data_IF_712762751919
#
_entry.id   IF_712762751919
#
_cell.length_a   1.000
_cell.length_b   1.000
_cell.length_c   1.000
_cell.angle_alpha   90.00
_cell.angle_beta   90.00
_cell.angle_gamma   90.00
#
_symmetry.space_group_name_H-M   'P 1'
#
loop_
_entity.id
_entity.type
_entity.pdbx_description
1 polymer ?
#
# COMPACT_ATOMS: atom_id res chain seq x y z
N UNK A 1 -5.11 23.82 -8.67
CA UNK A 1 -5.39 22.57 -8.32
C UNK A 1 -5.95 22.64 -6.78
N UNK A 2 -7.19 22.91 -6.05
CA UNK A 2 -7.05 22.78 -4.69
C UNK A 2 -7.47 21.70 -4.42
N UNK A 3 -6.23 21.26 -3.71
CA UNK A 3 -6.94 19.64 -2.60
C UNK A 3 -8.54 19.67 -2.48
N UNK A 4 -8.63 18.43 -2.25
CA UNK A 4 -10.55 18.47 -2.12
C UNK A 4 -10.32 18.21 -0.44
N UNK A 5 -11.24 18.98 0.28
CA UNK A 5 -11.45 18.96 1.73
C UNK A 5 -12.15 18.22 2.28
N UNK A 6 -11.98 16.97 3.40
CA UNK A 6 -12.73 16.55 3.88
C UNK A 6 -14.13 17.18 4.35
N UNK A 7 -15.21 17.00 3.92
CA UNK A 7 -16.47 17.55 5.05
C UNK A 7 -16.47 16.62 6.17
N UNK A 8 -16.38 17.08 7.31
CA UNK A 8 -16.07 16.03 8.41
C UNK A 8 -17.85 16.79 9.51
N UNK A 9 -18.76 16.10 9.88
CA UNK A 9 -19.91 16.89 10.38
C UNK A 9 -18.72 16.59 11.91
N UNK A 10 -19.52 17.63 12.67
CA UNK A 10 -19.23 17.79 13.92
C UNK A 10 -19.85 16.78 14.43
N UNK A 11 -18.89 16.05 15.68
CA UNK A 11 -19.05 15.02 16.56
C UNK A 11 -19.37 13.24 15.44
N UNK A 12 -17.98 13.11 14.34
CA UNK A 12 -18.66 11.87 14.39
C UNK A 12 -18.40 10.50 14.82
N UNK A 13 -19.41 9.89 14.86
CA UNK A 13 -19.80 8.82 15.68
C UNK A 13 -18.66 8.07 14.98
N UNK A 14 -17.59 7.29 16.06
CA UNK A 14 -16.89 6.26 16.19
C UNK A 14 -17.12 4.44 15.56
N UNK A 15 -18.46 4.58 15.54
CA UNK A 15 -18.81 3.35 14.71
C UNK A 15 -19.09 3.60 13.05
N UNK A 16 -19.21 5.02 13.07
CA UNK A 16 -19.13 5.55 11.29
C UNK A 16 -17.72 5.27 10.53
N UNK A 17 -16.48 4.83 11.53
CA UNK A 17 -15.07 4.82 11.05
C UNK A 17 -14.75 3.55 10.51
N UNK A 18 -14.05 3.59 9.68
CA UNK A 18 -13.71 2.53 8.83
C UNK A 18 -12.23 2.52 8.49
N UNK A 19 -10.87 2.12 8.88
CA UNK A 19 -11.28 0.87 9.96
C UNK A 19 -11.25 1.90 11.15
N UNK A 20 -11.77 1.28 12.33
CA UNK A 20 -11.86 1.81 13.73
C UNK A 20 -10.30 1.79 14.30
N UNK A 21 -9.16 0.82 14.25
CA UNK A 21 -8.20 0.32 14.27
C UNK A 21 -7.28 0.43 13.10
N UNK A 22 -5.94 1.12 13.38
CA UNK A 22 -4.74 0.64 11.88
C UNK A 22 -5.10 -0.63 11.81
N UNK A 23 -5.38 -1.30 10.48
CA UNK A 23 -4.75 -2.63 10.47
C UNK A 23 -4.07 -2.87 9.52
N UNK A 24 -3.23 -3.84 9.21
CA UNK A 24 -2.44 -3.86 7.50
C UNK A 24 -3.11 -4.39 7.01
N UNK A 25 -4.10 -5.53 7.20
CA UNK A 25 -5.05 -6.25 6.15
C UNK A 25 -6.29 -6.39 6.69
N UNK A 26 -7.23 -5.52 6.48
CA UNK A 26 -8.51 -5.77 7.17
C UNK A 26 -9.27 -7.01 5.87
N UNK A 27 -9.57 -7.26 4.73
CA UNK A 27 -9.41 -8.01 3.86
C UNK A 27 -9.39 -9.02 3.23
N UNK A 28 -7.86 -9.12 3.36
CA UNK A 28 -6.74 -9.69 2.80
C UNK A 28 -5.86 -10.88 3.37
N UNK A 29 -5.81 -12.16 3.36
CA UNK A 29 -4.78 -12.68 3.81
C UNK A 29 -2.94 -13.05 2.77
N UNK A 30 -2.93 -12.46 3.43
CA UNK A 30 -0.95 -12.41 2.23
C UNK A 30 -0.36 -13.85 2.39
N UNK A 31 -0.29 -14.65 1.69
CA UNK A 31 0.49 -15.67 1.47
C UNK A 31 1.71 -15.54 0.18
N UNK A 32 2.95 -16.02 0.46
CA UNK A 32 4.38 -16.06 0.07
C UNK A 32 4.00 -16.89 -0.87
N UNK A 33 4.51 -16.39 -2.42
CA UNK A 33 4.34 -18.42 -3.10
C UNK A 33 6.18 -18.75 -3.27
N UNK A 34 6.00 -20.05 -2.38
CA UNK A 34 6.97 -20.87 -2.01
C UNK A 34 7.74 -20.68 -3.03
N UNK A 35 7.54 -21.14 -4.51
CA UNK A 35 8.01 -21.56 -6.17
C UNK A 35 8.91 -20.54 -6.47
N UNK A 36 8.75 -18.90 -5.33
CA UNK A 36 9.36 -17.97 -5.88
C UNK A 36 11.04 -17.77 -5.26
N UNK A 37 10.89 -18.65 -4.28
CA UNK A 37 12.07 -18.62 -3.79
C UNK A 37 13.59 -19.30 -4.72
N UNK A 38 13.56 -19.98 -5.10
CA UNK A 38 14.27 -20.62 -5.73
C UNK A 38 14.71 -19.54 -7.04
N UNK A 39 13.62 -19.04 -7.79
CA UNK A 39 13.71 -17.62 -8.68
C UNK A 39 14.95 -16.59 -7.99
N UNK A 40 14.18 -15.65 -6.70
CA UNK A 40 14.79 -15.01 -6.15
C UNK A 40 16.07 -15.59 -5.84
N UNK A 41 16.45 -16.40 -5.44
CA UNK A 41 17.90 -17.03 -5.14
C UNK A 41 18.53 -16.89 -6.03
N UNK A 42 18.40 -17.28 -7.34
CA UNK A 42 18.57 -17.45 -8.65
C UNK A 42 18.92 -15.78 -9.63
N UNK A 43 18.47 -15.04 -8.74
CA UNK A 43 18.47 -13.90 -9.62
C UNK A 43 20.24 -12.89 -9.45
N UNK A 44 20.49 -12.56 -10.35
CA UNK A 44 21.51 -11.25 -10.33
C UNK A 44 22.08 -10.41 -11.08
N UNK A 45 22.01 -9.41 -10.54
CA UNK A 45 22.07 -7.84 -10.92
C UNK A 45 21.40 -7.32 -11.44
N UNK A 46 20.30 -7.28 -10.88
CA UNK A 46 18.55 -7.28 -10.69
C UNK A 46 18.58 -6.03 -9.47
N UNK A 47 17.49 -4.89 -10.18
CA UNK A 47 17.03 -3.79 -9.29
C UNK A 47 15.82 -4.85 -9.14
N UNK A 48 15.98 -4.48 -7.73
CA UNK A 48 14.96 -5.44 -6.55
C UNK A 48 13.57 -3.97 -6.14
N UNK A 49 12.32 -3.97 -6.36
CA UNK A 49 11.75 -2.88 -5.90
C UNK A 49 10.48 -3.30 -4.90
N UNK A 50 11.04 -2.89 -3.90
CA UNK A 50 9.57 -3.84 -2.50
C UNK A 50 9.01 -3.07 -1.90
N UNK A 51 7.87 -3.17 -2.50
CA UNK A 51 6.62 -1.90 -1.34
C UNK A 51 6.28 -2.53 -0.32
N UNK A 52 6.20 -3.56 0.30
CA UNK A 52 6.17 -4.09 1.31
C UNK A 52 6.73 -5.56 1.71
N UNK A 53 7.33 -5.50 3.04
CA UNK A 53 7.52 -6.66 3.75
C UNK A 53 7.12 -7.79 3.69
N UNK A 54 5.82 -7.92 3.08
CA UNK A 54 5.46 -9.22 2.74
C UNK A 54 5.67 -10.19 1.17
N UNK A 55 6.27 -9.21 0.45
CA UNK A 55 6.60 -9.54 -0.69
C UNK A 55 8.25 -10.36 -1.11
N UNK A 56 8.56 -10.25 0.50
CA UNK A 56 10.07 -11.01 0.96
C UNK A 56 10.43 -12.21 2.21
N UNK A 57 10.35 -12.99 1.78
CA UNK A 57 10.20 -13.98 3.11
C UNK A 57 11.81 -14.19 3.87
N UNK A 58 11.34 -14.22 5.70
CA UNK A 58 12.98 -14.18 6.04
C UNK A 58 13.70 -15.28 5.81
N UNK A 59 15.08 -15.48 5.45
CA UNK A 59 16.20 -16.22 5.25
C UNK A 59 15.87 -16.89 3.82
N UNK A 60 15.34 -15.79 2.93
CA UNK A 60 15.57 -16.48 1.48
C UNK A 60 17.42 -15.21 0.91
N UNK A 61 18.02 -16.16 0.87
CA UNK A 61 19.25 -15.50 -0.20
C UNK A 61 19.12 -14.48 -1.23
N UNK A 62 19.09 -13.23 -0.84
CA UNK A 62 19.76 -12.64 -1.91
C UNK A 62 20.93 -12.33 -2.76
N UNK A 63 21.29 -12.60 -3.70
CA UNK A 63 22.78 -12.32 -4.47
C UNK A 63 22.99 -10.96 -4.02
N UNK A 64 24.57 -10.88 -3.94
CA UNK A 64 24.82 -9.39 -3.44
C UNK A 64 25.20 -8.30 -4.81
N UNK A 65 25.18 -8.60 -5.88
CA UNK A 65 24.88 -8.45 -6.89
C UNK A 65 23.62 -7.68 -7.74
N UNK A 66 22.63 -7.42 -6.45
CA UNK A 66 21.14 -7.14 -6.72
C UNK A 66 21.15 -6.00 -5.92
N UNK A 67 20.16 -4.67 -6.54
CA UNK A 67 20.33 -3.84 -5.62
C UNK A 67 18.57 -4.20 -4.61
N UNK A 68 18.44 -3.70 -3.38
CA UNK A 68 17.32 -3.92 -3.07
C UNK A 68 16.37 -2.35 -2.61
N UNK A 69 15.92 -2.21 -3.25
CA UNK A 69 15.48 -0.41 -2.82
C UNK A 69 13.84 -0.77 -1.90
N UNK A 70 13.57 0.14 -1.04
CA UNK A 70 12.15 -0.14 -1.06
C UNK A 70 10.92 1.11 -0.84
N UNK A 71 9.59 0.73 -1.19
CA UNK A 71 8.88 1.98 -1.60
C UNK A 71 8.70 3.29 0.04
N UNK A 72 9.84 2.63 1.36
CA UNK A 72 9.07 3.63 2.42
C UNK A 72 10.22 3.24 3.34
N UNK A 73 10.24 4.00 4.10
CA UNK A 73 11.51 3.75 5.48
C UNK A 73 10.55 2.48 6.53
N UNK A 74 9.94 2.21 6.58
CA UNK A 74 8.95 1.27 7.22
C UNK A 74 9.09 0.04 6.99
N UNK A 75 9.03 0.16 5.50
CA UNK A 75 9.25 -1.31 4.89
C UNK A 75 10.78 -1.46 4.98
N UNK A 76 11.88 -1.07 4.77
CA UNK A 76 13.26 -0.49 5.04
C UNK A 76 13.25 -1.42 6.25
N UNK A 77 13.12 -0.42 7.15
CA UNK A 77 13.17 -1.10 8.58
C UNK A 77 12.66 -2.80 8.95
N UNK A 78 11.85 -2.88 8.28
CA UNK A 78 11.43 -4.43 8.75
C UNK A 78 11.92 -5.27 7.67
N UNK A 79 12.49 -4.97 6.49
CA UNK A 79 13.36 -6.17 6.27
C UNK A 79 14.62 -5.89 6.63
N UNK A 80 15.43 -4.87 6.99
CA UNK A 80 16.46 -4.84 7.69
C UNK A 80 16.26 -5.82 8.94
N UNK A 81 15.49 -5.43 10.15
CA UNK A 81 15.31 -6.46 10.65
C UNK A 81 15.59 -8.01 10.79
N UNK A 82 14.93 -7.91 9.22
CA UNK A 82 14.76 -9.60 9.02
C UNK A 82 16.50 -9.91 8.46
N UNK A 83 17.41 -8.86 8.51
CA UNK A 83 18.76 -9.56 8.14
C UNK A 83 18.84 -9.13 6.56
N UNK A 84 18.67 -8.13 6.03
CA UNK A 84 18.17 -7.95 4.18
C UNK A 84 19.15 -6.32 4.52
N UNK A 85 19.96 -6.33 3.26
CA UNK A 85 20.77 -5.18 3.56
C UNK A 85 19.89 -4.57 2.11
N UNK A 86 19.47 -3.57 2.70
CA UNK A 86 19.02 -2.13 1.72
C UNK A 86 19.46 -0.78 1.13
N UNK A 87 19.52 -0.58 0.00
CA UNK A 87 20.69 -0.17 -0.50
C UNK A 87 19.90 1.49 -0.45
N UNK A 88 18.31 1.29 -0.36
CA UNK A 88 17.84 3.04 -0.59
C UNK A 88 16.23 2.56 -0.65
N UNK A 89 15.88 3.98 -0.45
CA UNK A 89 14.16 3.77 -0.20
C UNK A 89 13.45 5.08 -1.13
N UNK A 90 12.41 5.07 -1.48
CA UNK A 90 11.54 6.21 -2.02
C UNK A 90 10.60 7.06 -1.39
N UNK A 91 10.63 7.05 0.14
CA UNK A 91 10.50 7.41 1.53
C UNK A 91 8.63 7.62 1.21
N UNK A 92 8.10 6.94 0.72
CA UNK A 92 6.60 7.19 0.50
C UNK A 92 6.01 7.82 -0.25
N UNK A 93 7.34 8.64 -1.45
CA UNK A 93 6.69 9.25 -2.30
C UNK A 93 6.11 8.63 -3.50
N UNK A 94 5.69 7.61 -3.65
CA UNK A 94 5.18 6.64 -4.58
C UNK A 94 6.51 5.91 -5.79
N UNK A 95 5.44 5.44 -6.77
CA UNK A 95 6.18 5.01 -7.85
C UNK A 95 6.53 6.00 -8.95
N UNK A 96 5.61 7.86 -8.94
CA UNK A 96 6.46 8.80 -9.78
C UNK A 96 7.41 9.25 -8.77
N UNK A 97 8.07 8.83 -8.17
CA UNK A 97 9.55 8.62 -7.79
C UNK A 97 10.28 7.37 -8.45
N UNK A 98 10.05 6.67 -9.33
CA UNK A 98 10.60 5.37 -9.59
C UNK A 98 12.14 5.63 -8.68
N UNK A 99 12.35 4.19 -8.74
CA UNK A 99 13.71 4.20 -7.82
C UNK A 99 14.84 5.29 -8.86
N UNK A 100 15.99 5.46 -8.08
CA UNK A 100 16.78 5.98 -9.11
C UNK A 100 17.77 5.18 -10.28
N UNK A 101 17.08 4.56 -11.22
CA UNK A 101 17.29 4.01 -12.70
C UNK A 101 18.45 4.82 -13.09
N UNK A 102 18.03 6.13 -12.42
CA UNK A 102 18.98 7.03 -13.31
C UNK A 102 20.89 6.77 -12.68
N UNK A 103 20.55 6.00 -11.13
CA UNK A 103 21.80 5.46 -10.51
C UNK A 103 22.17 4.71 -11.05
N UNK A 104 21.52 3.45 -11.06
CA UNK A 104 21.39 2.30 -12.08
C UNK A 104 20.81 1.80 -13.21
N UNK A 105 21.62 2.53 -14.43
CA UNK A 105 20.68 2.59 -16.09
C UNK A 105 21.55 1.06 -16.23
N UNK A 106 22.14 0.69 -15.91
CA UNK A 106 22.53 -0.76 -16.97
C UNK A 106 21.12 -2.12 -15.77
N UNK A 107 20.70 -1.87 -15.03
CA UNK A 107 19.82 -2.49 -14.25
C UNK A 107 18.58 -3.14 -14.56
N UNK A 108 18.07 -4.09 -14.79
CA UNK A 108 16.75 -4.44 -15.20
C UNK A 108 15.68 -4.46 -13.49
N UNK A 109 15.01 -3.74 -13.80
CA UNK A 109 14.03 -3.42 -12.27
C UNK A 109 12.91 -4.21 -12.11
N UNK A 110 12.98 -5.31 -11.19
CA UNK A 110 11.67 -5.86 -11.01
C UNK A 110 10.94 -5.37 -9.96
N UNK A 111 9.56 -5.25 -9.77
CA UNK A 111 8.83 -4.67 -8.76
C UNK A 111 8.15 -5.92 -8.63
N UNK A 112 8.82 -6.47 -6.65
CA UNK A 112 7.97 -7.27 -6.18
C UNK A 112 6.74 -6.70 -5.22
N UNK A 113 5.60 -7.95 -5.87
CA UNK A 113 4.43 -7.61 -5.65
C UNK A 113 3.31 -8.80 -5.48
N UNK A 114 1.88 -8.30 -5.91
CA UNK A 114 1.57 -9.38 -5.30
C UNK A 114 0.05 -9.68 -6.55
N UNK A 115 -0.33 -10.91 -6.67
CA UNK A 115 -0.74 -11.23 -7.86
C UNK A 115 -2.14 -10.26 -8.39
N UNK A 116 -2.91 -9.81 -7.87
CA UNK A 116 -4.22 -8.49 -7.79
C UNK A 116 -3.32 -7.20 -8.14
N UNK A 117 -2.01 -7.12 -8.83
CA UNK A 117 -1.60 -5.28 -8.71
C UNK A 117 -2.05 -5.10 -9.90
N UNK A 118 -2.68 -4.28 -10.03
CA UNK A 118 -3.21 -3.33 -11.23
C UNK A 118 -2.38 -1.90 -11.94
N UNK A 119 -1.66 -1.94 -10.93
CA UNK A 119 -0.36 -0.72 -11.01
C UNK A 119 0.05 -0.83 -12.16
N UNK A 120 -0.21 0.63 -13.28
CA UNK A 120 1.01 0.82 -13.91
C UNK A 120 2.49 0.63 -13.55
N UNK A 121 3.51 0.24 -14.12
CA UNK A 121 4.89 0.64 -13.75
C UNK A 121 5.87 0.75 -14.80
N UNK A 122 6.81 1.00 -14.97
CA UNK A 122 8.05 0.77 -16.19
C UNK A 122 8.66 -0.62 -15.54
N UNK A 123 8.65 -0.77 -14.38
CA UNK A 123 9.33 -1.79 -14.03
C UNK A 123 8.64 -3.35 -14.63
N UNK A 124 8.73 -4.35 -14.91
CA UNK A 124 8.40 -5.07 -14.68
C UNK A 124 7.92 -6.05 -13.24
N UNK A 125 6.59 -6.65 -13.07
CA UNK A 125 6.34 -7.34 -12.22
C UNK A 125 6.76 -8.74 -12.21
N UNK A 126 7.25 -8.88 -10.56
CA UNK A 126 7.33 -10.22 -9.94
C UNK A 126 6.42 -10.46 -8.97
N UNK A 127 5.73 -11.24 -9.29
CA UNK A 127 4.31 -11.73 -8.10
C UNK A 127 5.21 -12.94 -7.15
N UNK A 128 5.48 -12.31 -6.18
CA UNK A 128 6.19 -12.99 -4.85
C UNK A 128 5.16 -13.01 -3.78
N UNK A 129 3.71 -12.58 -3.73
CA UNK A 129 2.89 -13.23 -2.88
C UNK A 129 1.45 -12.80 -3.50
N UNK A 130 0.56 -13.73 -2.92
CA UNK A 130 -1.29 -13.80 -3.34
C UNK A 130 -2.07 -13.10 -2.32
N UNK A 131 -2.63 -12.14 -2.29
CA UNK A 131 -3.83 -11.95 -2.05
C UNK A 131 -4.81 -12.62 -1.70
N UNK A 132 -5.34 -13.06 -0.98
CA UNK A 132 -6.22 -14.48 -0.28
C UNK A 132 -7.54 -13.50 0.19
N UNK A 133 -8.84 -13.05 -0.31
CA UNK A 133 -10.18 -12.63 0.93
C UNK A 133 -9.81 -13.13 1.83
N UNK A 134 -10.17 -12.79 2.94
CA UNK A 134 -10.84 -13.39 4.59
C UNK A 134 -12.14 -13.78 4.14
N UNK A 135 -12.51 -14.68 5.04
CA UNK A 135 -13.97 -15.61 4.56
C UNK A 135 -14.85 -14.68 5.62
N UNK A 136 -14.01 -13.95 6.74
CA UNK A 136 -14.71 -12.99 8.04
C UNK A 136 -15.46 -12.15 6.90
N UNK A 137 -16.99 -11.74 7.76
CA UNK A 137 -17.75 -10.71 7.01
C UNK A 137 -17.42 -9.39 7.69
N UNK A 138 -17.36 -8.44 7.06
CA UNK A 138 -16.18 -6.93 7.04
C UNK A 138 -17.77 -6.58 7.26
N UNK A 139 -17.92 -5.84 8.45
CA UNK A 139 -18.91 -4.81 8.94
C UNK A 139 -18.37 -3.54 8.23
N UNK A 140 -18.95 -2.71 6.72
CA UNK A 140 -18.51 -1.61 6.50
C UNK A 140 -19.55 -0.72 5.60
N UNK A 141 -20.65 -1.75 5.83
CA UNK A 141 -21.99 -1.20 5.24
C UNK A 141 -22.49 0.25 5.43
N UNK A 142 -22.43 0.75 6.62
CA UNK A 142 -22.85 1.81 7.88
C UNK A 142 -21.65 2.35 8.03
N UNK A 143 -20.84 2.07 7.27
CA UNK A 143 -19.82 3.30 7.51
C UNK A 143 -19.68 4.52 6.79
N UNK A 144 -19.29 5.84 7.27
CA UNK A 144 -19.65 7.19 6.35
C UNK A 144 -18.26 7.34 6.06
N UNK A 145 -17.03 7.06 6.97
CA UNK A 145 -15.32 7.56 7.15
C UNK A 145 -14.40 6.34 7.14
N UNK A 146 -13.93 6.18 5.82
CA UNK A 146 -12.93 5.57 5.18
C UNK A 146 -11.54 5.72 4.92
N UNK A 147 -10.15 4.94 5.83
CA UNK A 147 -9.50 5.29 5.63
C UNK A 147 -8.44 3.80 5.23
N UNK A 148 -8.27 4.50 4.08
CA UNK A 148 -7.67 3.27 2.77
C UNK A 148 -5.89 2.58 2.59
N UNK A 149 -5.88 1.61 3.86
CA UNK A 149 -4.44 1.34 3.51
C UNK A 149 -3.80 1.00 2.40
N UNK A 150 -4.80 0.53 1.15
CA UNK A 150 -4.13 0.23 -0.09
C UNK A 150 -5.59 0.28 -0.91
N UNK A 151 -5.12 0.55 -2.34
CA UNK A 151 -5.95 0.71 -3.55
C UNK A 151 -6.80 -1.12 -3.64
N UNK A 152 -6.15 -2.05 -3.34
CA UNK A 152 -6.71 -3.70 -3.58
C UNK A 152 -7.81 -3.58 -2.67
N UNK A 153 -7.20 -2.94 -1.41
CA UNK A 153 -8.60 -3.18 -0.46
C UNK A 153 -9.85 -2.14 -1.01
N UNK A 154 -9.50 -1.26 -1.17
CA UNK A 154 -10.94 0.00 -1.65
C UNK A 154 -11.66 -0.77 -3.22
N UNK A 155 -10.83 -1.55 -3.85
CA UNK A 155 -11.71 -1.80 -5.24
C UNK A 155 -11.86 -2.81 -4.53
N UNK A 156 -11.53 -3.95 -3.74
CA UNK A 156 -12.41 -5.04 -3.25
C UNK A 156 -13.46 -4.53 -2.61
N UNK A 157 -13.51 -3.95 -1.66
CA UNK A 157 -14.60 -3.29 -0.54
C UNK A 157 -15.83 -3.03 -1.79
N UNK A 158 -15.31 -2.15 -2.40
CA UNK A 158 -16.29 -1.56 -4.01
C UNK A 158 -16.87 -2.70 -4.59
N UNK A 159 -15.87 -3.70 -5.21
CA UNK A 159 -16.59 -4.54 -5.73
C UNK A 159 -17.82 -5.38 -4.90
N UNK A 160 -17.12 -5.77 -3.28
CA UNK A 160 -18.63 -6.44 -2.44
C UNK A 160 -19.62 -5.45 -2.09
N UNK A 161 -19.56 -3.92 -1.83
CA UNK A 161 -20.03 -3.19 -1.19
C UNK A 161 -20.08 -1.69 -2.08
N UNK A 162 -20.99 -1.70 -3.39
CA UNK A 162 -20.51 -0.77 -4.31
C UNK A 162 -21.28 0.95 -3.66
N UNK A 163 -21.90 0.85 -2.87
CA UNK A 163 -22.80 2.09 -2.03
C UNK A 163 -21.62 2.42 -1.12
N UNK A 164 -20.98 2.11 -1.35
CA UNK A 164 -19.83 2.99 -0.53
C UNK A 164 -18.92 4.11 -0.92
N UNK A 165 -18.97 3.99 -1.99
CA UNK A 165 -18.60 5.67 -3.32
C UNK A 165 -19.22 6.68 -2.86
N UNK A 166 -20.22 6.24 -2.34
CA UNK A 166 -20.94 7.80 -1.95
C UNK A 166 -20.16 8.33 -0.53
N UNK A 167 -19.65 7.18 0.49
CA UNK A 167 -18.84 7.96 1.82
C UNK A 167 -17.79 8.62 1.55
N UNK A 168 -17.33 9.24 2.44
CA UNK A 168 -16.16 10.12 2.79
C UNK A 168 -14.82 9.06 2.61
N UNK A 169 -13.71 9.50 1.66
CA UNK A 169 -12.56 8.41 1.31
C UNK A 169 -11.39 9.41 1.73
N UNK A 170 -10.02 8.63 2.78
CA UNK A 170 -9.18 9.06 2.89
C UNK A 170 -7.97 8.39 2.49
N UNK A 171 -6.82 8.17 1.97
CA UNK A 171 -5.73 7.30 2.26
C UNK A 171 -4.56 7.74 2.18
N UNK A 172 -3.26 7.29 2.16
CA UNK A 172 -1.70 7.96 2.20
C UNK A 172 -1.61 8.29 0.98
N UNK A 173 -0.83 9.46 0.51
CA UNK A 173 0.01 9.39 -0.76
C UNK A 173 0.67 8.48 -1.66
N UNK A 174 0.81 8.82 -2.93
CA UNK A 174 0.93 7.67 -3.88
C UNK A 174 0.48 6.65 -4.25
N UNK A 175 0.99 4.93 -4.61
CA UNK A 175 -0.51 4.47 -5.46
C UNK A 175 -1.85 3.92 -5.11
N UNK A 176 -1.49 3.88 -3.38
CA UNK A 176 -3.06 3.77 -3.14
C UNK A 176 -4.00 5.11 -3.74
N UNK A 177 -3.50 6.19 -3.28
CA UNK A 177 -4.46 7.89 -3.80
C UNK A 177 -4.88 7.63 -5.63
N UNK A 178 -3.67 7.26 -5.77
CA UNK A 178 -4.15 7.30 -7.85
C UNK A 178 -4.84 5.96 -8.14
N UNK A 179 -4.94 5.19 -7.18
CA UNK A 179 -5.77 3.62 -7.82
C UNK A 179 -7.47 4.15 -7.45
N UNK A 180 -7.51 4.71 -6.06
CA UNK A 180 -8.95 5.25 -5.44
C UNK A 180 -9.59 6.37 -6.56
N UNK A 181 -8.20 7.35 -6.16
CA UNK A 181 -9.08 9.01 -7.49
C UNK A 181 -9.17 8.04 -8.44
N UNK A 182 -8.94 7.27 -9.42
CA UNK A 182 -9.32 6.99 -10.43
C UNK A 182 -10.71 6.43 -10.76
N UNK A 183 -10.85 5.74 -9.74
CA UNK A 183 -12.54 5.19 -9.39
C UNK A 183 -13.39 6.34 -9.41
N UNK A 184 -13.05 7.10 -7.76
CA UNK A 184 -13.66 8.32 -7.39
C UNK A 184 -13.45 9.80 -7.62
N UNK A 185 -12.76 10.04 -8.58
CA UNK A 185 -12.45 11.03 -8.93
C UNK A 185 -12.86 12.65 -7.79
N UNK A 186 -11.57 13.59 -7.45
CA UNK A 186 -11.73 14.13 -6.60
C UNK A 186 -12.75 14.21 -5.15
N UNK A 187 -13.02 12.51 -4.64
CA UNK A 187 -13.73 12.19 -3.66
C UNK A 187 -12.64 11.62 -2.37
N UNK A 188 -11.62 11.58 -2.83
CA UNK A 188 -10.65 10.76 -1.75
C UNK A 188 -9.34 12.41 -1.60
N UNK A 189 -9.17 11.78 -0.49
CA UNK A 189 -8.50 12.88 0.67
C UNK A 189 -7.23 12.50 0.73
N UNK A 190 -5.88 13.08 0.61
CA UNK A 190 -4.76 12.33 1.11
C UNK A 190 -4.56 13.05 2.46
N UNK A 191 -4.17 11.68 3.08
CA UNK A 191 -3.29 11.92 4.45
C UNK A 191 -1.83 11.73 4.43
N UNK A 192 -1.35 12.26 5.32
CA UNK A 192 0.35 11.54 5.49
C UNK A 192 0.19 9.80 6.60
N UNK A 193 -0.57 10.20 7.23
CA UNK A 193 -1.05 8.32 8.04
C UNK A 193 -2.54 8.48 8.02
N UNK A 194 -2.35 7.31 8.74
CA UNK A 194 -4.04 6.89 9.73
C UNK A 194 -3.83 8.46 10.56
N UNK A 195 -3.14 8.37 11.25
CA UNK A 195 -3.08 8.51 12.95
C UNK A 195 -3.91 10.12 12.71
N UNK A 196 -3.05 10.58 11.57
CA UNK A 196 -3.22 12.22 11.45
C UNK A 196 -4.56 12.65 10.47
N UNK A 197 -5.46 11.46 10.17
CA UNK A 197 -6.70 10.97 9.53
C UNK A 197 -7.64 11.43 10.77
N UNK A 198 -7.47 10.08 11.37
CA UNK A 198 -8.05 9.88 12.51
C UNK A 198 -8.35 11.34 13.30
N UNK A 199 -6.93 11.58 13.76
CA UNK A 199 -6.83 12.98 14.87
C UNK A 199 -8.38 14.08 14.00
N UNK A 200 -8.11 14.34 12.76
CA UNK A 200 -8.65 15.66 11.92
C UNK A 200 -10.31 15.27 12.11
N UNK A 201 -10.86 13.87 12.15
CA UNK A 201 -12.23 13.11 11.73
C UNK A 201 -12.60 13.20 12.87
N UNK A 202 -11.90 13.09 14.73
CA UNK A 202 -12.64 12.73 15.68
C UNK A 202 -11.94 13.43 16.74
N UNK A 203 -11.26 14.94 15.71
CA UNK A 203 -11.21 15.89 16.91
C UNK A 203 -12.33 16.94 17.24
N UNK A 204 -12.42 16.85 18.74
CA UNK A 204 -13.56 17.70 18.87
C UNK A 204 -13.11 19.55 18.44
N UNK A 205 -14.11 20.19 17.98
CA UNK A 205 -13.77 21.48 17.69
C UNK A 205 -14.35 22.38 19.45
N UNK A 206 -13.42 22.20 20.09
CA UNK A 206 -13.19 22.74 21.20
C UNK A 206 -11.96 24.58 20.78
N UNK A 207 -13.18 24.94 20.13
CA UNK A 207 -12.84 26.61 19.91
C UNK A 207 -14.15 27.22 19.56
#
# INVERSE_FOLDING_TARGET
>A
NRMPKLNVEQNVNKNAIFPEEKAESVFFKRKFIKTAIKKIEAMENKGIFISRQDALLDGIRINASNILWTGGVETWKKLAAKGYWINGTSDSLGKNNEPPCTLFDDLDWLNFTHDRNQEKSSMEKFISYELTPKEDEIKIKDKQYFYWMSGSAFQYALELYPNIIEANHACGLGASYDIIDRQISGKVVPFLNYEDWKHQITADTDE
#
